data_IF_085018661548
#
_entry.id   IF_085018661548
#
_cell.length_a   1.000
_cell.length_b   1.000
_cell.length_c   1.000
_cell.angle_alpha   90.00
_cell.angle_beta   90.00
_cell.angle_gamma   90.00
#
_symmetry.space_group_name_H-M   'P 1'
#
loop_
_entity.id
_entity.type
_entity.pdbx_description
1 polymer ?
#
# COMPACT_ATOMS: atom_id res chain seq x y z
N UNK A 1 1.58 11.14 -29.47
CA UNK A 1 1.41 11.18 -28.17
C UNK A 1 2.97 11.09 -27.76
N UNK A 2 3.31 12.32 -26.97
CA UNK A 2 4.64 12.43 -26.28
C UNK A 2 4.83 11.30 -25.05
N UNK A 3 6.28 10.85 -24.87
CA UNK A 3 6.09 10.41 -23.85
C UNK A 3 5.79 10.97 -22.31
N UNK A 4 6.00 12.16 -22.46
CA UNK A 4 5.73 13.14 -21.02
C UNK A 4 4.05 13.12 -21.14
N UNK A 5 3.01 13.41 -21.81
CA UNK A 5 2.32 13.36 -22.09
C UNK A 5 1.37 11.65 -21.70
N UNK A 6 1.98 10.90 -21.95
CA UNK A 6 1.93 9.60 -21.62
C UNK A 6 1.77 9.36 -20.30
N UNK A 7 3.38 10.18 -19.75
CA UNK A 7 3.23 9.96 -17.92
C UNK A 7 2.78 10.66 -17.22
N UNK A 8 2.63 12.17 -17.63
CA UNK A 8 1.29 12.72 -17.12
C UNK A 8 -0.17 11.96 -17.39
N UNK A 9 -0.74 11.26 -17.99
CA UNK A 9 -1.91 10.67 -17.94
C UNK A 9 -2.39 9.63 -17.09
N UNK A 10 -1.09 8.76 -17.21
CA UNK A 10 -1.05 7.58 -16.14
C UNK A 10 -0.96 8.01 -14.64
N UNK A 11 -0.73 9.63 -14.43
CA UNK A 11 -0.48 10.25 -12.71
C UNK A 11 -1.96 10.57 -12.79
N UNK A 12 -2.71 10.93 -13.68
CA UNK A 12 -4.30 11.41 -13.09
C UNK A 12 -4.62 10.49 -13.57
N UNK A 13 -4.84 9.26 -14.04
CA UNK A 13 -5.93 8.10 -14.05
C UNK A 13 -5.25 7.38 -12.33
N UNK A 14 -4.17 7.38 -12.21
CA UNK A 14 -4.14 7.09 -11.10
C UNK A 14 -4.60 7.90 -9.38
N UNK A 15 -5.58 9.15 -9.42
CA UNK A 15 -5.58 9.71 -8.86
C UNK A 15 -6.55 8.67 -7.32
N UNK A 16 -5.82 8.84 -6.31
CA UNK A 16 -6.09 8.13 -5.45
C UNK A 16 -7.17 8.60 -4.54
N UNK A 17 -8.21 8.00 -5.09
CA UNK A 17 -9.54 7.22 -4.24
C UNK A 17 -9.26 7.52 -2.86
N UNK A 18 -9.69 8.91 -1.83
CA UNK A 18 -8.73 9.51 -1.01
C UNK A 18 -8.57 8.31 -0.02
N UNK A 19 -7.29 7.96 0.85
CA UNK A 19 -7.14 7.88 2.11
C UNK A 19 -7.86 6.41 2.55
N UNK A 20 -8.79 5.62 1.82
CA UNK A 20 -9.71 4.82 1.94
C UNK A 20 -9.32 3.21 1.67
N UNK A 21 -8.72 2.15 2.83
CA UNK A 21 -7.85 0.73 2.25
C UNK A 21 -9.27 0.25 1.34
N UNK A 22 -8.84 -0.76 0.33
CA UNK A 22 -9.46 -0.92 -0.95
C UNK A 22 -8.77 -2.32 -1.53
N UNK A 23 -9.29 -3.16 -1.79
CA UNK A 23 -8.82 -4.65 -2.44
C UNK A 23 -8.89 -4.60 -3.73
N UNK A 24 -7.83 -5.55 -4.07
CA UNK A 24 -8.34 -5.76 -5.79
C UNK A 24 -7.59 -7.16 -6.02
N UNK A 25 -7.79 -8.03 -6.56
CA UNK A 25 -7.34 -8.99 -7.23
C UNK A 25 -7.06 -9.16 -8.29
N UNK A 26 -5.80 -9.14 -9.21
CA UNK A 26 -5.14 -9.52 -10.16
C UNK A 26 -5.53 -10.45 -10.81
N UNK A 27 -5.33 -10.22 -12.41
CA UNK A 27 -5.59 -11.41 -13.28
C UNK A 27 -4.77 -12.56 -12.99
N UNK A 28 -3.26 -12.34 -12.48
CA UNK A 28 -2.25 -13.29 -12.32
C UNK A 28 -2.40 -13.99 -10.84
N UNK A 29 -3.36 -13.79 -10.14
CA UNK A 29 -3.57 -14.23 -9.01
C UNK A 29 -2.89 -13.85 -7.99
N UNK A 30 -2.95 -12.34 -7.65
CA UNK A 30 -2.16 -11.75 -6.55
C UNK A 30 -3.20 -10.83 -5.77
N UNK A 31 -3.00 -10.71 -4.51
CA UNK A 31 -4.00 -9.76 -3.60
C UNK A 31 -3.38 -8.67 -3.58
N UNK A 32 -4.16 -7.33 -4.32
CA UNK A 32 -3.17 -5.85 -3.92
C UNK A 32 -4.46 -4.88 -2.95
N UNK A 33 -3.32 -4.37 -2.05
CA UNK A 33 -4.24 -3.36 -1.22
C UNK A 33 -3.65 -2.22 -1.76
N UNK A 34 -4.72 -0.92 -2.24
CA UNK A 34 -4.41 0.05 -2.02
C UNK A 34 -4.82 1.44 -1.12
N UNK A 35 -4.64 2.72 -1.07
CA UNK A 35 -4.77 3.07 -0.11
C UNK A 35 -3.94 3.54 1.10
N UNK A 36 -2.69 2.90 0.88
CA UNK A 36 -1.42 2.83 2.33
C UNK A 36 -0.57 4.06 1.77
N UNK A 37 -0.21 4.02 0.30
CA UNK A 37 0.43 4.48 -0.25
C UNK A 37 0.02 4.74 -1.94
N UNK A 38 1.09 5.34 -2.30
CA UNK A 38 1.00 5.86 -4.09
C UNK A 38 1.00 4.47 -4.95
N UNK A 39 1.68 3.70 -4.36
CA UNK A 39 1.77 2.29 -5.05
C UNK A 39 0.66 0.92 -3.94
N UNK A 40 0.38 0.40 -4.67
CA UNK A 40 -0.10 -0.66 -3.81
C UNK A 40 0.61 -1.52 -3.40
N UNK A 41 0.42 -2.31 -2.32
CA UNK A 41 0.73 -3.89 -1.53
C UNK A 41 0.63 -5.03 -1.89
N UNK A 42 1.36 -5.30 -2.98
CA UNK A 42 0.60 -6.79 -3.83
C UNK A 42 1.25 -8.15 -3.10
N UNK A 43 0.67 -8.87 -2.83
CA UNK A 43 1.28 -10.54 -2.94
C UNK A 43 0.40 -11.19 -2.76
N UNK A 44 0.87 -12.53 -3.17
CA UNK A 44 -0.10 -14.30 -3.13
C UNK A 44 -0.57 -14.12 -1.85
N UNK A 45 -1.75 -15.00 -2.10
CA UNK A 45 -2.66 -15.32 -1.10
C UNK A 45 -1.88 -15.98 0.19
N UNK A 46 -0.91 -17.02 -0.41
CA UNK A 46 -0.10 -17.59 0.85
C UNK A 46 0.86 -16.89 1.30
N UNK A 47 1.38 -15.91 1.05
CA UNK A 47 2.39 -14.67 1.30
C UNK A 47 1.57 -13.43 2.35
N UNK A 48 0.70 -13.46 1.84
CA UNK A 48 -0.90 -12.42 2.98
C UNK A 48 -1.06 -13.33 3.96
N UNK A 49 -1.47 -14.83 3.86
CA UNK A 49 -2.02 -15.93 5.20
C UNK A 49 -0.63 -15.63 5.95
N UNK A 50 0.51 -16.13 5.48
CA UNK A 50 2.40 -16.23 6.20
C UNK A 50 1.95 -14.92 6.80
N UNK A 51 2.00 -13.83 6.56
CA UNK A 51 2.28 -12.48 7.25
C UNK A 51 1.57 -12.53 8.60
N UNK A 52 -0.04 -12.46 8.08
CA UNK A 52 -0.65 -12.18 9.02
C UNK A 52 -0.91 -13.32 10.21
N UNK A 53 -0.19 -14.40 10.29
CA UNK A 53 0.01 -15.16 11.14
C UNK A 53 1.29 -14.38 12.14
N UNK A 54 1.97 -13.76 11.75
CA UNK A 54 3.03 -12.72 12.18
C UNK A 54 2.61 -11.51 12.99
N UNK A 55 1.19 -11.15 12.74
CA UNK A 55 1.19 -9.61 13.07
C UNK A 55 0.92 -9.50 14.30
N UNK A 56 1.00 -10.29 15.27
CA UNK A 56 0.92 -9.68 16.49
C UNK A 56 2.78 -9.23 16.80
N UNK A 57 3.50 -10.33 16.26
CA UNK A 57 5.14 -10.02 16.61
C UNK A 57 5.12 -8.80 15.56
N UNK A 58 5.15 -8.83 14.48
CA UNK A 58 5.04 -6.89 14.00
C UNK A 58 4.93 -6.46 14.63
N UNK A 59 3.43 -6.51 15.73
CA UNK A 59 2.84 -5.64 16.48
C UNK A 59 4.12 -5.05 17.54
N UNK A 60 4.49 -5.98 18.46
CA UNK A 60 5.76 -5.96 19.46
C UNK A 60 6.71 -5.27 19.15
N UNK A 61 7.08 -5.88 17.92
CA UNK A 61 8.72 -5.55 17.67
C UNK A 61 8.44 -3.72 17.08
N UNK A 62 7.49 -3.11 16.64
CA UNK A 62 7.24 -1.99 16.12
C UNK A 62 7.37 -0.96 17.38
N UNK A 63 6.39 -1.71 18.49
CA UNK A 63 6.53 -1.05 19.78
C UNK A 63 7.95 -0.94 20.15
N UNK A 64 8.37 -2.22 20.38
CA UNK A 64 9.75 -1.92 21.03
C UNK A 64 10.98 -1.38 20.23
N UNK A 65 10.77 -0.65 18.99
CA UNK A 65 11.45 -0.04 18.38
C UNK A 65 10.84 0.90 17.74
N UNK A 66 9.86 1.84 18.89
CA UNK A 66 8.93 3.16 18.48
C UNK A 66 10.08 4.36 18.22
N UNK A 67 10.95 4.25 18.71
CA UNK A 67 12.02 5.09 18.97
C UNK A 67 12.51 5.39 17.54
N UNK A 68 13.02 4.72 16.39
CA UNK A 68 13.22 4.63 15.35
C UNK A 68 12.38 4.76 14.23
N UNK A 69 10.98 4.80 14.93
CA UNK A 69 10.13 4.48 13.72
C UNK A 69 9.31 5.26 13.43
N UNK A 70 9.54 6.04 12.09
CA UNK A 70 8.39 7.54 11.59
C UNK A 70 6.78 7.27 11.10
N UNK A 71 6.41 7.46 12.22
CA UNK A 71 5.04 7.34 11.90
C UNK A 71 4.38 8.88 11.32
N UNK A 72 3.58 7.91 9.70
CA UNK A 72 3.09 8.77 8.58
C UNK A 72 1.77 8.36 8.41
N UNK A 73 1.00 9.52 9.37
CA UNK A 73 -0.51 9.01 9.57
C UNK A 73 -1.24 9.63 8.41
N UNK A 74 -1.91 8.42 7.20
CA UNK A 74 -2.25 9.45 6.22
C UNK A 74 -3.52 10.09 5.83
N UNK A 75 -3.80 11.06 7.39
CA UNK A 75 -4.30 12.00 7.47
C UNK A 75 -3.85 13.50 6.95
N UNK A 76 -4.21 14.04 5.52
CA UNK A 76 -3.09 15.49 4.96
C UNK A 76 -2.20 15.52 5.11
N UNK A 77 -1.67 15.64 3.76
CA UNK A 77 -0.68 16.23 3.33
C UNK A 77 -1.40 17.38 2.44
N UNK A 78 -1.98 18.15 3.16
CA UNK A 78 -2.52 19.33 2.87
C UNK A 78 -1.58 20.53 2.88
#
# INVERSE_FOLDING_TARGET
MTIEQALTRINELSSPQGGRIHFKVSEKGALSVYGLQRMPVTLYVGQWERLLRHVDELTKFAQANADKLARKDGANAA
#
